data_IF_494501988673
#
_entry.id   IF_494501988673
#
_cell.length_a   1.000
_cell.length_b   1.000
_cell.length_c   1.000
_cell.angle_alpha   90.00
_cell.angle_beta   90.00
_cell.angle_gamma   90.00
#
_symmetry.space_group_name_H-M   'P 1'
#
loop_
_entity.id
_entity.type
_entity.pdbx_description
1 polymer ?
#
# COMPACT_ATOMS: atom_id res chain seq x y z
N UNK A 1 16.19 3.57 20.91
CA UNK A 1 16.97 1.93 21.87
C UNK A 1 16.96 0.87 20.72
N UNK A 2 17.49 -0.23 20.42
CA UNK A 2 17.98 -1.36 19.81
C UNK A 2 17.18 -1.64 20.46
N UNK A 3 16.22 -2.45 19.76
CA UNK A 3 15.16 -3.77 19.95
C UNK A 3 14.81 -5.01 18.65
N UNK A 4 15.92 -4.92 17.38
CA UNK A 4 16.30 -5.52 16.82
C UNK A 4 16.92 -7.04 17.10
N UNK A 5 16.34 -8.00 17.12
CA UNK A 5 17.45 -8.87 17.58
C UNK A 5 18.03 -9.79 16.14
N UNK A 6 17.93 -9.23 15.02
CA UNK A 6 18.42 -10.17 14.06
C UNK A 6 17.55 -10.23 13.00
N UNK A 7 17.99 -11.32 11.77
CA UNK A 7 16.73 -11.73 10.78
C UNK A 7 16.72 -13.13 11.08
N UNK A 8 15.20 -13.82 10.85
CA UNK A 8 14.84 -15.45 10.52
C UNK A 8 14.24 -15.51 9.53
N UNK A 9 14.99 -16.97 9.00
CA UNK A 9 14.34 -17.44 7.79
C UNK A 9 12.64 -17.65 8.05
N UNK A 10 11.68 -16.88 7.10
CA UNK A 10 10.03 -17.55 7.87
C UNK A 10 9.73 -18.99 7.23
N UNK A 11 10.71 -19.80 6.77
CA UNK A 11 10.97 -21.17 6.09
C UNK A 11 11.54 -22.18 7.50
N UNK A 12 12.49 -22.18 7.38
CA UNK A 12 13.16 -23.20 8.31
C UNK A 12 13.34 -22.52 9.45
N UNK A 13 13.54 -21.02 10.00
CA UNK A 13 13.46 -20.82 11.11
C UNK A 13 14.65 -19.96 11.68
N UNK A 14 15.93 -20.08 10.50
CA UNK A 14 17.49 -19.90 11.00
C UNK A 14 17.71 -18.55 11.11
N UNK A 15 18.87 -18.30 12.03
CA UNK A 15 18.51 -17.21 12.37
C UNK A 15 20.09 -16.34 11.64
N UNK A 16 19.72 -14.88 11.47
CA UNK A 16 20.80 -14.48 10.67
C UNK A 16 20.99 -13.03 11.35
N UNK A 17 22.26 -11.75 11.75
CA UNK A 17 22.64 -10.81 11.44
C UNK A 17 21.94 -10.03 10.88
N UNK A 18 21.37 -8.76 11.60
CA UNK A 18 20.86 -7.61 10.96
C UNK A 18 21.56 -6.74 10.17
N UNK A 19 22.00 -7.78 8.88
CA UNK A 19 22.81 -6.98 7.81
C UNK A 19 21.98 -7.05 6.56
N UNK A 20 22.44 -6.62 5.29
CA UNK A 20 22.03 -6.42 3.76
C UNK A 20 21.30 -7.79 3.62
N UNK A 21 20.44 -8.72 4.44
CA UNK A 21 20.30 -9.90 3.80
C UNK A 21 19.19 -10.14 3.60
N UNK A 22 18.51 -10.70 2.52
CA UNK A 22 16.92 -10.72 2.05
C UNK A 22 16.84 -12.33 2.10
N UNK A 23 17.50 -12.76 1.68
CA UNK A 23 17.03 -14.77 1.06
C UNK A 23 18.51 -15.29 2.43
N UNK A 24 17.28 -16.94 2.88
CA UNK A 24 18.38 -17.52 3.30
C UNK A 24 19.12 -18.51 3.02
N UNK A 25 20.27 -18.58 3.02
CA UNK A 25 21.30 -19.42 2.25
C UNK A 25 21.09 -20.48 2.28
N UNK A 26 20.50 -21.05 3.21
CA UNK A 26 20.25 -22.84 3.29
C UNK A 26 19.15 -23.16 2.47
N UNK A 27 17.77 -22.44 2.41
CA UNK A 27 16.41 -23.28 2.17
C UNK A 27 15.78 -22.06 0.91
N UNK A 28 16.43 -20.59 0.71
CA UNK A 28 16.24 -19.71 -0.19
C UNK A 28 14.96 -18.99 0.34
N UNK A 29 14.31 -19.41 1.47
CA UNK A 29 13.05 -18.60 1.98
C UNK A 29 13.32 -17.15 2.62
N UNK A 30 12.81 -16.57 2.53
CA UNK A 30 12.59 -14.79 2.73
C UNK A 30 12.96 -14.87 4.01
N UNK A 31 13.98 -13.74 4.25
CA UNK A 31 14.39 -13.22 5.29
C UNK A 31 13.22 -12.07 6.19
N UNK A 32 12.97 -12.22 7.88
CA UNK A 32 12.03 -11.36 8.40
C UNK A 32 12.77 -10.86 9.71
N UNK A 33 12.84 -9.18 9.63
CA UNK A 33 13.30 -8.64 11.38
C UNK A 33 12.54 -9.45 12.12
N UNK A 34 13.11 -9.58 13.34
CA UNK A 34 13.10 -10.23 14.94
C UNK A 34 13.43 -9.30 15.95
N UNK A 35 12.56 -8.86 16.75
CA UNK A 35 12.69 -7.75 17.98
C UNK A 35 12.46 -9.15 18.78
N UNK A 36 12.80 -8.27 20.35
CA UNK A 36 13.22 -8.15 21.61
C UNK A 36 11.34 -7.67 21.67
N UNK A 37 10.76 -8.61 21.90
CA UNK A 37 9.21 -7.86 22.23
C UNK A 37 8.50 -7.86 23.97
N UNK A 38 9.67 -8.76 24.50
CA UNK A 38 9.45 -8.47 25.97
C UNK A 38 9.97 -7.42 26.24
N UNK A 39 11.11 -6.83 26.10
CA UNK A 39 11.80 -5.22 26.22
C UNK A 39 10.62 -4.40 25.52
N UNK A 40 10.58 -4.37 24.43
CA UNK A 40 9.30 -3.60 24.11
C UNK A 40 8.24 -3.42 24.65
N UNK A 41 7.33 -4.29 25.24
CA UNK A 41 6.47 -4.54 25.82
C UNK A 41 6.74 -3.57 27.30
N UNK A 42 7.67 -3.72 28.24
CA UNK A 42 8.39 -3.39 29.66
C UNK A 42 8.40 -2.16 28.90
N UNK A 43 8.95 -1.30 27.71
CA UNK A 43 9.60 0.44 27.77
C UNK A 43 8.66 1.36 26.67
N UNK A 44 7.87 0.54 25.47
CA UNK A 44 6.92 1.25 25.17
C UNK A 44 5.49 1.57 25.48
N UNK A 45 4.93 2.38 25.97
CA UNK A 45 3.65 2.92 25.41
C UNK A 45 2.84 3.35 25.06
N UNK A 46 1.37 3.45 25.00
CA UNK A 46 0.88 4.47 24.02
C UNK A 46 0.81 5.88 24.30
N UNK A 47 1.45 6.76 25.61
CA UNK A 47 2.14 8.16 26.02
C UNK A 47 2.89 8.07 24.97
N UNK A 48 4.29 7.29 24.95
CA UNK A 48 5.55 7.49 24.44
C UNK A 48 5.30 7.75 22.73
N UNK A 49 4.29 6.81 22.66
CA UNK A 49 3.63 6.90 20.98
C UNK A 49 3.26 8.40 20.47
N UNK A 50 2.18 8.43 21.59
CA UNK A 50 1.55 9.77 21.02
C UNK A 50 2.36 11.17 21.28
N UNK A 51 3.84 10.67 21.92
CA UNK A 51 4.57 11.57 21.96
C UNK A 51 5.63 12.38 21.26
N UNK A 52 5.24 11.00 19.93
CA UNK A 52 6.61 11.22 18.78
C UNK A 52 6.11 12.24 17.63
N UNK A 53 6.76 11.87 16.64
CA UNK A 53 6.56 12.74 15.67
C UNK A 53 5.03 12.46 14.73
N UNK A 54 4.23 13.37 13.95
CA UNK A 54 3.12 13.03 13.23
C UNK A 54 3.61 12.01 11.83
N UNK A 55 4.86 11.17 12.40
CA UNK A 55 5.14 10.10 10.54
C UNK A 55 4.64 8.64 11.16
N UNK A 56 5.26 8.00 10.75
CA UNK A 56 5.84 6.52 10.60
C UNK A 56 6.77 6.67 12.00
N UNK A 57 7.79 7.24 11.73
CA UNK A 57 8.65 7.31 12.98
C UNK A 57 8.28 7.35 14.99
N UNK A 58 6.87 7.79 14.72
CA UNK A 58 6.59 7.86 16.39
C UNK A 58 6.40 6.32 16.65
N UNK A 59 6.18 5.44 15.64
CA UNK A 59 6.39 4.08 16.36
C UNK A 59 8.06 3.22 15.94
N UNK A 60 9.01 4.33 15.94
CA UNK A 60 10.80 4.11 15.66
C UNK A 60 11.03 3.01 16.64
N UNK A 61 9.99 2.76 18.25
CA UNK A 61 11.19 1.61 18.64
C UNK A 61 10.18 -0.10 18.09
N UNK A 62 9.54 0.10 17.46
CA UNK A 62 8.95 -1.03 16.49
C UNK A 62 9.67 -1.31 14.99
N UNK A 63 10.33 -0.53 14.84
CA UNK A 63 10.55 -0.22 13.64
C UNK A 63 12.26 -0.88 13.59
N UNK A 64 12.82 -1.58 12.20
CA UNK A 64 14.07 -2.19 12.17
C UNK A 64 15.45 -1.22 12.27
N UNK A 65 15.20 -0.14 12.25
CA UNK A 65 16.20 1.46 12.65
C UNK A 65 16.72 1.76 13.85
N UNK A 66 18.40 1.45 14.43
CA UNK A 66 18.42 1.94 15.82
C UNK A 66 19.43 3.29 15.38
N UNK A 67 19.04 4.33 16.44
CA UNK A 67 20.11 5.29 16.62
C UNK A 67 20.58 5.97 15.28
N UNK A 68 19.62 6.31 14.16
CA UNK A 68 20.11 6.82 13.07
C UNK A 68 18.71 7.96 13.01
N UNK A 69 19.06 8.94 12.28
CA UNK A 69 18.51 10.51 12.18
C UNK A 69 17.48 9.63 10.85
N UNK A 70 15.91 9.68 10.80
CA UNK A 70 15.47 8.80 10.40
C UNK A 70 15.39 9.41 8.22
N UNK A 71 15.32 9.10 7.25
CA UNK A 71 15.22 9.92 6.22
C UNK A 71 13.37 10.08 6.17
N UNK A 72 12.82 11.26 7.12
CA UNK A 72 11.97 10.96 6.98
C UNK A 72 11.01 12.59 5.66
N UNK A 73 9.74 12.82 5.26
CA UNK A 73 9.60 13.30 4.31
C UNK A 73 8.23 13.96 4.96
N UNK A 74 8.10 13.26 6.06
CA UNK A 74 6.71 13.04 7.18
C UNK A 74 5.67 12.04 6.14
N UNK A 75 6.44 10.65 5.80
CA UNK A 75 5.54 9.99 5.49
C UNK A 75 4.67 9.10 6.92
N UNK A 76 3.53 8.69 6.63
CA UNK A 76 2.54 8.55 7.46
C UNK A 76 2.11 9.20 7.81
N UNK A 77 1.25 8.38 9.37
CA UNK A 77 0.21 8.86 10.22
C UNK A 77 -0.79 10.01 9.39
N UNK A 78 -0.91 9.29 8.27
CA UNK A 78 -2.53 9.61 6.91
C UNK A 78 -3.58 9.60 7.99
N UNK A 79 -4.29 10.48 7.20
CA UNK A 79 -6.15 10.17 7.59
C UNK A 79 -6.42 9.10 7.62
N UNK A 80 -7.60 8.92 9.03
CA UNK A 80 -8.20 7.53 8.87
C UNK A 80 -10.00 8.47 8.65
N UNK A 81 -10.09 8.47 7.85
CA UNK A 81 -11.61 9.04 7.64
C UNK A 81 -12.36 8.06 7.89
N UNK A 82 -13.53 8.21 8.66
CA UNK A 82 -14.99 7.88 9.01
C UNK A 82 -15.81 8.27 7.33
N UNK A 83 -16.27 7.07 6.79
CA UNK A 83 -16.56 7.08 5.42
C UNK A 83 -18.21 6.76 5.58
N UNK A 84 -18.50 7.42 5.76
CA UNK A 84 -20.22 7.69 6.74
C UNK A 84 -20.91 7.17 5.39
N UNK A 85 -21.26 8.24 4.03
CA UNK A 85 -21.36 7.81 2.79
C UNK A 85 -21.74 7.04 1.98
N UNK A 86 -20.30 5.98 2.11
CA UNK A 86 -19.96 4.94 1.28
C UNK A 86 -20.25 3.97 2.00
N UNK A 87 -20.26 3.85 3.38
CA UNK A 87 -20.64 3.09 4.60
C UNK A 87 -22.49 2.36 4.16
N UNK A 88 -23.44 3.97 4.27
CA UNK A 88 -24.88 3.69 3.76
C UNK A 88 -24.97 3.24 2.57
N UNK A 89 -23.97 3.70 1.89
CA UNK A 89 -24.23 3.14 0.38
C UNK A 89 -23.81 1.71 0.19
N UNK A 90 -22.99 0.95 1.03
CA UNK A 90 -22.77 -0.19 0.72
C UNK A 90 -23.52 -1.00 2.30
N UNK A 91 -24.63 -0.20 2.59
CA UNK A 91 -25.18 -0.75 3.80
C UNK A 91 -24.13 -1.36 5.41
N UNK A 92 -22.97 -0.75 5.64
CA UNK A 92 -22.13 -0.97 6.44
C UNK A 92 -22.51 0.21 7.64
N UNK A 93 -22.80 -0.24 9.07
CA UNK A 93 -22.65 0.57 10.06
C UNK A 93 -21.65 1.74 10.12
N UNK A 94 -20.12 0.55 10.11
CA UNK A 94 -19.22 1.49 10.49
C UNK A 94 -17.92 1.39 9.07
N UNK A 95 -17.67 2.03 8.99
CA UNK A 95 -16.68 2.26 7.58
C UNK A 95 -15.50 3.56 8.02
N UNK A 96 -14.20 2.71 7.58
CA UNK A 96 -12.93 3.69 7.95
C UNK A 96 -12.27 3.58 6.38
N UNK A 97 -11.91 4.69 5.80
CA UNK A 97 -10.60 4.83 5.06
C UNK A 97 -9.54 4.98 5.57
N UNK A 98 -8.58 3.91 5.43
CA UNK A 98 -6.76 4.45 5.71
C UNK A 98 -6.50 5.23 4.23
N UNK A 99 -6.15 6.42 4.51
CA UNK A 99 -5.85 7.21 3.07
C UNK A 99 -4.22 8.01 2.92
N UNK A 100 -3.66 7.12 2.57
CA UNK A 100 -2.45 7.23 1.85
C UNK A 100 -2.25 7.47 0.73
N UNK A 101 -3.16 8.08 0.21
CA UNK A 101 -3.26 9.78 -0.96
C UNK A 101 -2.81 10.94 -0.19
N UNK A 102 -2.50 11.11 0.66
CA UNK A 102 -1.66 12.46 1.71
C UNK A 102 -0.66 11.76 2.53
N UNK A 103 0.50 10.78 1.63
CA UNK A 103 1.65 10.73 1.81
C UNK A 103 2.24 11.60 1.14
N UNK A 104 3.65 11.86 1.44
CA UNK A 104 4.23 13.02 0.61
C UNK A 104 4.73 12.99 -0.72
N UNK A 105 4.87 11.93 -1.71
CA UNK A 105 4.68 11.56 -2.86
C UNK A 105 3.50 10.84 -3.51
N UNK A 106 2.36 11.08 -2.43
CA UNK A 106 0.95 10.58 -2.57
C UNK A 106 0.57 8.65 -2.95
N UNK A 107 1.42 8.16 -2.04
CA UNK A 107 1.36 6.97 -1.92
C UNK A 107 1.85 6.30 -0.84
N UNK A 108 1.22 5.09 -0.03
CA UNK A 108 2.00 4.17 1.14
C UNK A 108 3.62 3.42 0.66
N UNK A 109 4.14 4.27 -0.47
CA UNK A 109 5.45 3.88 -0.60
C UNK A 109 6.52 4.81 0.04
N UNK A 110 6.22 5.85 0.80
CA UNK A 110 6.94 6.73 1.31
C UNK A 110 6.83 6.08 2.79
N UNK A 111 6.50 5.32 3.37
CA UNK A 111 6.70 4.61 4.50
C UNK A 111 7.22 3.32 4.81
N UNK A 112 7.85 2.71 3.44
CA UNK A 112 8.41 1.29 3.23
C UNK A 112 9.79 2.06 3.01
N UNK A 113 9.66 3.02 1.98
CA UNK A 113 10.99 3.66 1.51
C UNK A 113 11.75 4.28 2.48
N UNK A 114 11.10 5.21 3.38
CA UNK A 114 11.92 5.92 4.84
C UNK A 114 12.28 4.72 5.60
N UNK A 115 11.52 3.89 5.83
CA UNK A 115 12.56 2.93 6.42
C UNK A 115 13.75 2.23 5.92
N UNK A 116 13.35 1.52 4.37
CA UNK A 116 14.20 1.28 3.47
C UNK A 116 15.83 1.71 3.39
N UNK A 117 15.53 3.31 3.36
CA UNK A 117 16.71 4.40 3.05
C UNK A 117 17.33 4.71 4.41
N UNK A 118 16.61 4.45 5.45
CA UNK A 118 17.15 5.41 7.05
C UNK A 118 18.09 3.71 7.02
N UNK A 119 17.84 2.91 6.77
CA UNK A 119 18.19 1.55 7.22
C UNK A 119 19.42 1.17 6.30
N UNK A 120 19.57 1.39 4.84
CA UNK A 120 20.18 1.80 3.96
C UNK A 120 21.78 2.62 4.41
N UNK A 121 21.24 3.82 4.67
CA UNK A 121 22.76 4.60 5.03
C UNK A 121 22.88 4.29 6.62
N UNK A 122 22.42 3.32 7.31
CA UNK A 122 23.20 2.56 8.69
C UNK A 122 23.74 2.01 8.20
N UNK A 123 23.45 0.80 7.62
CA UNK A 123 24.31 0.17 6.73
C UNK A 123 25.56 0.48 5.36
N UNK A 124 25.59 1.46 5.37
CA UNK A 124 26.53 2.14 4.76
C UNK A 124 26.50 2.23 3.46
N UNK A 125 25.26 2.21 2.80
CA UNK A 125 25.17 2.57 1.23
C UNK A 125 25.20 4.21 0.94
N UNK A 126 25.62 4.11 -0.03
CA UNK A 126 25.81 5.46 -0.76
C UNK A 126 24.77 5.55 -1.97
N UNK A 127 24.22 4.83 -2.48
CA UNK A 127 22.76 4.89 -3.94
C UNK A 127 21.60 3.72 -3.66
N UNK A 128 20.87 4.68 -3.74
CA UNK A 128 19.43 4.33 -3.76
C UNK A 128 19.05 3.48 -5.08
N UNK A 129 18.62 2.49 -5.24
CA UNK A 129 18.27 2.28 -6.41
C UNK A 129 16.86 1.21 -6.25
N UNK A 130 16.38 1.53 -7.63
CA UNK A 130 15.31 0.31 -7.40
C UNK A 130 14.91 0.05 -9.20
N UNK A 131 14.02 -1.26 -9.50
CA UNK A 131 13.36 -1.49 -10.53
C UNK A 131 12.01 -0.75 -10.43
N UNK A 132 11.17 0.21 -11.03
CA UNK A 132 9.58 0.15 -10.66
C UNK A 132 9.70 1.75 -11.82
N UNK A 133 8.33 1.31 -12.42
CA UNK A 133 7.41 2.09 -13.22
C UNK A 133 6.42 3.15 -12.47
N UNK A 134 6.50 3.49 -11.04
CA UNK A 134 5.60 3.67 -10.48
C UNK A 134 5.73 4.57 -9.20
N UNK A 135 4.52 4.35 -8.21
CA UNK A 135 4.94 4.87 -6.68
C UNK A 135 6.23 4.66 -6.01
N UNK A 136 6.83 3.63 -6.21
CA UNK A 136 8.29 3.27 -5.42
C UNK A 136 9.35 3.94 -6.24
N UNK A 137 9.20 4.14 -7.33
CA UNK A 137 10.17 4.84 -8.19
C UNK A 137 10.37 6.30 -7.61
N UNK A 138 8.92 6.87 -7.65
CA UNK A 138 8.88 8.24 -7.54
C UNK A 138 9.36 8.23 -6.05
N UNK A 139 9.04 7.28 -4.90
CA UNK A 139 9.12 7.74 -3.57
C UNK A 139 10.66 6.94 -2.93
N UNK A 140 11.52 6.46 -3.63
CA UNK A 140 12.86 6.60 -3.92
C UNK A 140 13.20 7.48 -4.23
N UNK A 141 13.23 8.33 -5.19
CA UNK A 141 13.69 9.60 -6.00
C UNK A 141 13.57 10.70 -4.79
N UNK A 142 12.46 10.74 -4.06
CA UNK A 142 12.36 11.70 -3.09
C UNK A 142 13.07 11.69 -2.22
N UNK A 143 12.68 10.49 -1.41
CA UNK A 143 13.33 10.20 0.03
C UNK A 143 15.12 10.19 -0.31
N UNK A 144 15.50 9.78 -1.23
CA UNK A 144 17.08 9.50 -1.65
C UNK A 144 17.31 10.92 -1.82
N UNK A 145 16.83 12.29 -2.08
CA UNK A 145 17.21 13.68 -2.89
C UNK A 145 17.31 14.30 -0.94
N UNK A 146 16.07 13.59 0.02
CA UNK A 146 16.10 14.20 1.73
C UNK A 146 16.93 14.21 2.36
N UNK A 147 17.75 12.52 1.53
CA UNK A 147 18.70 11.85 2.36
C UNK A 147 20.08 12.26 2.52
N UNK A 148 20.29 13.19 1.03
CA UNK A 148 21.48 13.41 0.46
C UNK A 148 21.99 12.18 -0.51
N UNK A 149 21.72 11.11 -0.90
CA UNK A 149 22.06 9.95 -1.60
C UNK A 149 21.67 10.17 -3.13
N UNK A 150 22.83 9.55 -3.68
CA UNK A 150 22.31 9.43 -5.05
C UNK A 150 21.30 8.45 -5.44
N UNK A 151 20.14 8.30 -6.62
CA UNK A 151 19.47 7.71 -6.97
C UNK A 151 19.50 7.23 -8.17
N UNK A 152 19.46 5.96 -8.39
CA UNK A 152 19.34 5.05 -9.91
C UNK A 152 18.33 4.29 -9.77
N UNK A 153 17.15 4.73 -10.88
CA UNK A 153 15.68 3.91 -11.16
C UNK A 153 15.71 3.81 -12.47
N UNK A 154 15.31 2.43 -12.41
CA UNK A 154 15.63 1.35 -13.86
C UNK A 154 14.36 1.19 -14.01
N UNK A 155 13.99 1.48 -15.19
CA UNK A 155 12.22 1.53 -16.20
C UNK A 155 12.78 0.47 -17.14
N UNK A 156 11.12 0.24 -18.30
CA UNK A 156 11.60 -0.49 -19.29
C UNK A 156 11.76 0.91 -20.79
N UNK A 157 12.10 0.81 -21.31
CA UNK A 157 12.21 2.06 -22.55
C UNK A 157 10.65 2.61 -22.94
N UNK A 158 9.70 1.60 -22.85
CA UNK A 158 8.12 1.96 -23.16
C UNK A 158 7.66 2.71 -22.10
N UNK A 159 8.22 3.53 -20.63
CA UNK A 159 7.58 3.68 -20.10
C UNK A 159 6.47 5.51 -20.30
N UNK A 160 5.40 5.54 -19.67
CA UNK A 160 5.08 7.36 -20.17
C UNK A 160 5.94 8.21 -19.94
N UNK A 161 5.47 9.27 -20.36
CA UNK A 161 6.77 10.71 -19.95
C UNK A 161 6.09 10.92 -18.53
N UNK A 162 4.87 11.21 -18.45
CA UNK A 162 4.51 11.52 -16.91
C UNK A 162 4.80 10.64 -15.92
N UNK A 163 4.89 9.52 -15.80
CA UNK A 163 5.81 8.67 -14.80
C UNK A 163 7.61 9.31 -14.81
N UNK A 164 7.83 9.15 -15.96
CA UNK A 164 9.40 9.55 -16.05
C UNK A 164 9.67 10.98 -15.66
N UNK A 165 8.87 12.14 -15.34
CA UNK A 165 8.83 13.23 -14.97
C UNK A 165 8.88 13.33 -13.34
N UNK A 166 7.60 12.50 -13.08
CA UNK A 166 7.80 12.12 -11.33
C UNK A 166 8.42 12.03 -10.76
N UNK A 167 9.41 11.38 -11.42
CA UNK A 167 10.73 10.31 -10.91
C UNK A 167 12.06 11.39 -10.99
N UNK A 168 12.21 11.45 -12.13
CA UNK A 168 13.55 13.19 -12.65
C UNK A 168 13.68 14.05 -11.88
N UNK A 169 12.36 14.59 -11.61
CA UNK A 169 12.33 15.86 -11.32
C UNK A 169 12.98 15.59 -9.82
N UNK A 170 12.98 14.74 -9.20
CA UNK A 170 14.23 14.89 -7.71
C UNK A 170 15.33 14.75 -8.09
N UNK A 171 16.45 15.07 -8.94
CA UNK A 171 17.43 14.75 -9.57
C UNK A 171 18.46 13.48 -9.54
N UNK A 172 17.56 12.10 -9.70
CA UNK A 172 17.86 11.14 -9.53
C UNK A 172 18.20 11.07 -11.07
N UNK A 173 18.88 9.28 -11.40
CA UNK A 173 19.13 9.39 -12.66
C UNK A 173 18.48 8.02 -12.74
N UNK A 174 17.46 8.61 -14.04
CA UNK A 174 16.45 7.54 -14.50
C UNK A 174 17.13 6.72 -15.74
N UNK A 175 17.21 5.39 -15.99
CA UNK A 175 18.22 4.35 -16.77
C UNK A 175 17.00 3.65 -17.24
N UNK A 176 16.57 4.44 -18.95
CA UNK A 176 15.47 3.37 -19.69
C UNK A 176 16.33 2.42 -19.85
N UNK A 177 15.42 1.05 -20.11
CA UNK A 177 15.46 -0.35 -19.99
C UNK A 177 15.79 -0.85 -21.57
N UNK A 178 15.90 -1.39 -22.69
CA UNK A 178 15.52 -2.17 -24.32
C UNK A 178 15.12 -3.42 -23.70
N UNK A 179 13.82 -3.01 -23.06
CA UNK A 179 13.33 -4.87 -22.43
C UNK A 179 12.14 -4.62 -21.50
N UNK A 180 11.60 -5.44 -20.87
CA UNK A 180 10.42 -6.02 -20.14
C UNK A 180 10.60 -5.62 -18.68
N UNK A 181 9.25 -5.67 -17.98
CA UNK A 181 9.76 -5.58 -16.70
C UNK A 181 10.15 -6.52 -15.80
N UNK A 182 10.35 -7.67 -16.03
CA UNK A 182 11.42 -8.92 -15.63
C UNK A 182 12.68 -8.53 -16.13
N UNK A 183 12.95 -8.27 -17.61
CA UNK A 183 14.13 -7.70 -17.89
C UNK A 183 15.06 -6.71 -16.90
N UNK A 184 14.02 -6.06 -16.26
CA UNK A 184 14.54 -4.53 -15.53
C UNK A 184 14.90 -5.26 -14.19
N UNK A 185 13.91 -5.74 -13.61
CA UNK A 185 14.30 -6.78 -12.16
C UNK A 185 15.26 -7.70 -12.41
N UNK A 186 15.70 -8.50 -13.46
CA UNK A 186 16.71 -9.66 -13.21
C UNK A 186 18.18 -8.75 -13.58
N UNK A 187 17.99 -7.79 -14.21
CA UNK A 187 19.47 -6.92 -14.27
C UNK A 187 19.25 -6.08 -13.03
N UNK A 188 18.84 -5.66 -12.48
CA UNK A 188 18.65 -5.33 -10.84
C UNK A 188 18.91 -6.24 -9.64
N UNK A 189 19.17 -7.69 -9.99
CA UNK A 189 19.58 -8.81 -9.35
C UNK A 189 21.22 -8.82 -9.43
N UNK A 190 21.20 -9.16 -10.51
CA UNK A 190 22.67 -8.70 -10.97
C UNK A 190 23.65 -7.96 -10.67
N UNK A 191 23.12 -6.36 -10.72
CA UNK A 191 23.46 -5.72 -9.92
C UNK A 191 24.07 -5.05 -8.87
N UNK A 192 22.92 -6.08 -7.93
CA UNK A 192 23.09 -6.12 -6.37
C UNK A 192 24.28 -7.11 -6.14
N UNK A 193 24.94 -8.00 -6.68
CA UNK A 193 26.52 -8.47 -6.66
C UNK A 193 27.54 -7.36 -6.95
N UNK A 194 27.49 -6.69 -8.27
CA UNK A 194 28.58 -5.72 -9.19
C UNK A 194 28.29 -4.46 -7.77
N UNK A 195 27.52 -3.87 -7.52
CA UNK A 195 27.70 -2.89 -6.93
C UNK A 195 26.98 -2.75 -5.15
N UNK A 196 27.82 -3.19 -4.63
CA UNK A 196 28.09 -3.40 -3.14
C UNK A 196 27.34 -2.54 -2.58
N UNK A 197 27.95 -1.02 -2.79
CA UNK A 197 27.32 0.12 -2.35
C UNK A 197 26.57 1.04 -2.31
N UNK A 198 25.14 -0.02 -3.59
CA UNK A 198 23.84 0.18 -3.53
C UNK A 198 22.87 -0.54 -3.17
N UNK A 199 22.08 -0.04 -2.67
CA UNK A 199 20.74 -0.16 -2.27
C UNK A 199 19.80 -0.70 -2.63
N UNK A 200 19.24 -1.60 -3.15
CA UNK A 200 18.23 -2.02 -4.11
C UNK A 200 17.23 -2.41 -3.15
N UNK A 201 15.70 -1.37 -2.83
CA UNK A 201 15.31 -1.35 -2.14
C UNK A 201 14.22 -2.59 -1.80
N UNK A 202 14.08 -2.93 -3.37
CA UNK A 202 13.16 -3.79 -3.41
C UNK A 202 13.87 -5.60 -3.90
N UNK A 203 15.46 -5.58 -3.15
CA UNK A 203 15.99 -6.41 -3.26
C UNK A 203 16.71 -6.60 -2.02
N UNK A 204 17.82 -6.04 -1.79
CA UNK A 204 18.82 -6.40 -0.80
C UNK A 204 18.68 -5.69 0.24
N UNK A 205 17.68 -4.74 0.69
CA UNK A 205 17.04 -4.56 2.08
C UNK A 205 15.89 -4.50 2.01
N UNK A 206 15.16 -5.07 1.06
CA UNK A 206 13.77 -5.77 1.19
C UNK A 206 13.00 -6.19 2.02
N UNK A 207 13.74 -6.88 3.20
CA UNK A 207 13.18 -7.31 4.75
C UNK A 207 13.24 -5.66 5.48
N UNK A 208 13.90 -4.79 5.56
CA UNK A 208 13.73 -3.66 5.97
C UNK A 208 12.06 -3.17 5.61
N UNK A 209 12.49 -2.97 4.27
CA UNK A 209 11.79 -2.39 3.11
C UNK A 209 10.08 -2.78 3.87
N UNK A 210 10.13 -4.14 3.85
CA UNK A 210 8.54 -4.65 4.40
C UNK A 210 8.37 -4.17 5.51
N UNK A 211 8.63 -4.21 6.68
CA UNK A 211 8.81 -3.07 7.97
C UNK A 211 8.19 -1.84 7.61
N UNK A 212 8.65 -1.10 6.87
CA UNK A 212 7.45 -0.02 7.01
C UNK A 212 5.79 0.23 6.65
N UNK A 213 5.02 -1.32 6.03
CA UNK A 213 4.25 -1.82 5.89
C UNK A 213 3.37 -1.53 7.59
N UNK A 214 4.15 -2.39 8.64
CA UNK A 214 3.32 -2.65 9.82
C UNK A 214 2.85 -1.32 10.33
N UNK A 215 3.76 -0.42 9.84
CA UNK A 215 2.75 1.21 10.18
C UNK A 215 1.66 1.69 10.04
N UNK A 216 0.76 0.82 9.04
CA UNK A 216 -0.36 1.15 8.57
C UNK A 216 -1.45 1.03 9.59
N UNK A 217 -0.97 -0.68 10.50
CA UNK A 217 -1.95 -1.54 11.47
C UNK A 217 -1.81 -0.61 12.70
N UNK A 218 -0.52 0.01 12.87
CA UNK A 218 -0.40 0.91 14.11
C UNK A 218 -0.77 2.04 14.29
N UNK A 219 -1.17 2.79 12.81
CA UNK A 219 -1.61 4.00 12.91
C UNK A 219 -3.07 4.04 13.03
N UNK A 220 -3.91 2.43 12.21
CA UNK A 220 -5.24 1.91 12.68
C UNK A 220 -5.72 2.15 13.79
N UNK A 221 -5.16 1.03 14.94
CA UNK A 221 -5.00 0.99 16.11
C UNK A 221 -4.98 2.03 16.71
N UNK A 222 -4.14 3.44 16.93
CA UNK A 222 -3.59 4.05 17.73
C UNK A 222 -4.98 5.45 17.56
N UNK A 223 -5.47 5.44 16.21
CA UNK A 223 -6.37 6.49 15.56
C UNK A 223 -7.92 5.89 15.70
N UNK A 224 -8.05 4.83 15.99
CA UNK A 224 -9.27 3.85 16.18
C UNK A 224 -9.67 4.02 18.42
N UNK A 225 -8.20 4.89 18.56
CA UNK A 225 -8.26 4.44 20.21
C UNK A 225 -7.16 3.49 20.65
N UNK A 226 -6.52 2.92 20.28
CA UNK A 226 -6.44 1.55 20.28
C UNK A 226 -7.15 0.45 20.39
N UNK A 227 -8.02 0.52 19.45
CA UNK A 227 -8.73 -0.51 19.75
C UNK A 227 -8.44 -1.16 17.98
N UNK A 228 -8.65 -2.72 18.03
CA UNK A 228 -8.24 -2.98 16.57
C UNK A 228 -10.14 -2.99 15.94
N UNK A 229 -9.45 -2.77 14.32
CA UNK A 229 -10.97 -2.97 13.71
C UNK A 229 -11.47 -4.41 13.32
N UNK A 230 -12.42 -4.85 13.15
CA UNK A 230 -12.99 -6.45 12.60
C UNK A 230 -12.71 -6.99 11.46
N UNK A 231 -12.60 -5.52 10.89
CA UNK A 231 -11.99 -6.27 9.28
C UNK A 231 -11.03 -5.10 8.50
N UNK A 232 -10.20 -5.73 7.34
CA UNK A 232 -9.38 -4.67 6.91
C UNK A 232 -9.26 -5.64 5.39
N UNK A 233 -9.57 -4.12 4.74
CA UNK A 233 -9.62 -4.82 2.94
C UNK A 233 -8.28 -4.43 2.43
N UNK A 234 -7.74 -5.38 1.55
CA UNK A 234 -6.00 -4.54 1.66
C UNK A 234 -5.67 -4.80 0.11
N UNK A 235 -5.46 -4.30 -0.95
CA UNK A 235 -5.27 -4.34 -1.92
C UNK A 235 -3.57 -5.45 -2.23
N UNK A 236 -3.59 -6.18 -3.50
CA UNK A 236 -2.70 -7.22 -3.30
C UNK A 236 -1.67 -7.17 -4.80
N UNK A 237 -0.68 -6.79 -4.34
CA UNK A 237 0.16 -6.90 -5.66
C UNK A 237 1.52 -7.95 -5.38
N UNK A 238 2.05 -7.54 -4.57
CA UNK A 238 3.36 -8.67 -3.92
C UNK A 238 2.84 -9.14 -2.82
N UNK A 239 1.60 -9.25 -2.03
CA UNK A 239 1.85 -9.09 -0.97
C UNK A 239 2.36 -9.04 0.42
N UNK A 240 3.15 -8.02 0.39
CA UNK A 240 3.66 -8.01 1.40
C UNK A 240 3.24 -7.00 2.00
N UNK A 241 2.61 -5.96 1.63
CA UNK A 241 1.53 -5.23 2.49
C UNK A 241 0.51 -5.21 3.07
N UNK A 242 -0.21 -6.55 2.92
CA UNK A 242 -1.19 -7.20 3.51
C UNK A 242 -0.89 -8.10 4.91
N UNK A 243 0.30 -8.80 4.59
CA UNK A 243 1.39 -9.92 5.45
C UNK A 243 1.82 -8.82 6.86
N UNK A 244 2.03 -7.55 6.09
CA UNK A 244 2.68 -7.12 7.23
C UNK A 244 2.00 -5.99 7.93
N UNK A 245 0.67 -5.74 7.53
CA UNK A 245 -0.42 -5.36 8.56
C UNK A 245 -0.74 -6.38 9.52
N UNK A 246 -1.43 -7.28 9.05
CA UNK A 246 -1.28 -8.44 9.78
C UNK A 246 -0.01 -8.59 11.05
N UNK A 247 1.37 -8.55 10.95
CA UNK A 247 2.18 -8.66 11.67
C UNK A 247 2.23 -7.80 12.58
N UNK A 248 1.83 -6.39 12.21
CA UNK A 248 0.99 -5.13 12.96
C UNK A 248 0.47 -5.36 13.84
N UNK A 249 -0.63 -5.75 13.73
CA UNK A 249 -1.85 -6.26 14.56
C UNK A 249 -1.43 -7.25 15.51
N UNK A 250 -0.69 -8.28 15.17
CA UNK A 250 -0.06 -9.37 15.86
C UNK A 250 0.73 -8.72 17.31
N UNK A 251 1.74 -7.79 16.47
CA UNK A 251 2.74 -7.03 17.43
C UNK A 251 2.08 -6.19 18.45
N UNK A 252 1.09 -5.37 17.69
CA UNK A 252 0.57 -4.32 18.72
C UNK A 252 -0.06 -5.15 19.99
N UNK A 253 -0.77 -6.22 19.75
CA UNK A 253 -1.55 -7.34 20.87
C UNK A 253 -0.15 -7.81 21.74
N UNK A 254 0.58 -8.40 21.14
CA UNK A 254 2.14 -9.09 21.77
C UNK A 254 2.61 -8.27 22.51
N UNK A 255 2.53 -6.71 22.60
CA UNK A 255 3.45 -5.89 23.19
C UNK A 255 2.45 -4.87 24.08
N UNK A 256 1.55 -5.53 24.45
CA UNK A 256 0.47 -5.13 25.27
C UNK A 256 -0.39 -3.75 24.35
N UNK A 257 -0.06 -3.29 23.94
CA UNK A 257 -0.53 -1.89 23.22
C UNK A 257 -1.68 -1.86 23.05
N UNK A 258 -2.86 -3.33 22.80
CA UNK A 258 -4.25 -3.40 22.41
C UNK A 258 -4.58 -3.95 23.87
N UNK A 259 -5.82 -3.99 23.84
CA UNK A 259 -6.13 -4.18 25.80
C UNK A 259 -6.47 -6.18 25.64
N UNK A 260 -6.67 -6.54 24.35
CA UNK A 260 -6.73 -7.88 23.59
C UNK A 260 -6.13 -8.38 22.74
N UNK A 261 -5.86 -9.72 22.60
CA UNK A 261 -5.40 -10.24 21.03
C UNK A 261 -5.80 -9.87 20.15
N UNK A 262 -5.71 -9.35 19.14
CA UNK A 262 -6.73 -8.80 18.06
C UNK A 262 -7.23 -10.49 16.75
N UNK A 263 -8.16 -9.78 17.15
CA UNK A 263 -8.70 -10.97 15.82
C UNK A 263 -9.17 -10.03 14.78
N UNK A 264 -8.55 -9.23 14.14
CA UNK A 264 -8.93 -8.85 12.81
C UNK A 264 -8.56 -9.79 11.63
N UNK A 265 -9.88 -9.67 10.93
CA UNK A 265 -10.50 -10.44 9.41
C UNK A 265 -9.83 -9.47 8.60
N UNK A 266 -8.40 -10.44 7.68
CA UNK A 266 -7.90 -9.85 6.36
C UNK A 266 -8.59 -10.28 5.22
N UNK A 267 -9.09 -9.28 4.33
CA UNK A 267 -9.58 -9.23 3.38
C UNK A 267 -8.81 -8.72 2.22
N UNK A 268 -8.43 -9.54 0.91
CA UNK A 268 -7.64 -9.24 -0.43
C UNK A 268 -8.18 -8.98 -1.21
N UNK A 269 -7.90 -8.36 -2.35
CA UNK A 269 -8.06 -7.48 -3.06
C UNK A 269 -7.29 -7.53 -4.34
N UNK A 270 -7.92 -8.00 -5.46
CA UNK A 270 -6.66 -7.89 -6.84
C UNK A 270 -7.96 -7.65 -8.18
N UNK A 271 -7.39 -6.99 -9.26
CA UNK A 271 -8.26 -7.29 -10.49
C UNK A 271 -7.93 -8.58 -11.19
N UNK A 272 -9.34 -8.66 -11.76
CA UNK A 272 -9.32 -10.18 -13.03
C UNK A 272 -8.30 -10.17 -13.71
N UNK A 273 -7.54 -9.08 -14.15
CA UNK A 273 -6.49 -9.54 -14.98
C UNK A 273 -5.24 -9.91 -14.61
N UNK A 274 -5.44 -10.03 -13.32
CA UNK A 274 -3.70 -10.20 -12.55
C UNK A 274 -5.00 -10.39 -10.85
N UNK A 275 -5.09 -12.31 -10.96
CA UNK A 275 -5.63 -12.11 -9.44
C UNK A 275 -5.42 -13.54 -9.00
N UNK A 276 -3.84 -13.86 -9.00
CA UNK A 276 -3.13 -14.89 -8.78
C UNK A 276 -3.71 -15.79 -7.11
N UNK A 277 -3.72 -14.91 -6.43
CA UNK A 277 -3.83 -15.16 -4.62
C UNK A 277 -5.48 -15.04 -4.69
N UNK A 278 -6.19 -14.64 -5.29
CA UNK A 278 -7.50 -14.43 -5.62
C UNK A 278 -8.30 -15.95 -5.97
N UNK A 279 -7.65 -16.21 -7.13
CA UNK A 279 -7.75 -17.58 -7.86
C UNK A 279 -7.41 -18.68 -6.99
N UNK A 280 -5.96 -18.52 -6.37
CA UNK A 280 -6.16 -19.96 -5.37
C UNK A 280 -6.57 -19.53 -4.35
N UNK A 281 -7.36 -18.58 -3.91
CA UNK A 281 -8.30 -18.41 -2.46
C UNK A 281 -9.53 -19.17 -2.85
N UNK A 282 -9.85 -18.67 -3.91
CA UNK A 282 -11.47 -18.84 -4.89
C UNK A 282 -11.57 -20.83 -4.94
N UNK A 283 -10.46 -21.47 -5.04
CA UNK A 283 -10.09 -23.00 -6.23
C UNK A 283 -9.63 -23.65 -4.63
N UNK A 284 -9.61 -23.42 -3.41
CA UNK A 284 -9.11 -23.82 -2.02
C UNK A 284 -7.94 -24.36 -2.10
N UNK A 285 -6.46 -23.51 -3.42
CA UNK A 285 -5.15 -24.51 -3.75
C UNK A 285 -4.36 -23.28 -2.53
N UNK A 286 -3.78 -24.16 -2.29
CA UNK A 286 -2.37 -23.62 -1.26
C UNK A 286 -1.46 -23.00 -2.71
N UNK A 287 -1.66 -23.43 -4.18
CA UNK A 287 -0.53 -23.13 -5.26
C UNK A 287 -0.99 -21.89 -5.49
N UNK A 288 0.07 -20.76 -5.42
CA UNK A 288 -0.10 -19.41 -6.34
C UNK A 288 -0.12 -19.65 -7.56
N UNK A 289 -0.69 -19.67 -8.69
CA UNK A 289 -0.09 -19.85 -10.04
C UNK A 289 0.47 -18.75 -10.80
N UNK A 290 1.57 -18.33 -11.35
CA UNK A 290 1.56 -17.16 -12.11
C UNK A 290 0.68 -17.22 -13.27
N UNK A 291 0.78 -15.74 -13.16
CA UNK A 291 -0.35 -15.56 -13.97
C UNK A 291 0.40 -14.04 -14.95
N UNK A 292 -0.08 -13.91 -16.60
CA UNK A 292 0.53 -12.89 -16.26
C UNK A 292 -0.64 -11.63 -17.18
N UNK A 293 -0.13 -10.75 -16.30
CA UNK A 293 -1.21 -9.03 -16.09
C UNK A 293 -1.54 -8.85 -16.93
N UNK A 294 -3.18 -8.21 -17.32
CA UNK A 294 -3.87 -7.61 -17.99
C UNK A 294 -4.38 -6.91 -17.52
N UNK A 295 -4.58 -5.84 -17.32
CA UNK A 295 -5.46 -4.53 -15.79
C UNK A 295 -5.06 -3.40 -15.68
N UNK A 296 -5.55 -2.57 -15.57
CA UNK A 296 -5.74 -1.01 -15.65
C UNK A 296 -4.93 -0.70 -14.26
N UNK A 297 -4.99 -2.20 -13.47
CA UNK A 297 -4.63 -1.45 -11.76
C UNK A 297 -2.99 -1.78 -12.29
N UNK A 298 -1.98 -0.91 -13.05
CA UNK A 298 -0.46 -1.55 -13.28
C UNK A 298 0.34 -1.45 -11.85
N UNK A 299 0.19 -0.67 -10.82
CA UNK A 299 0.26 -0.84 -9.57
C UNK A 299 0.41 -2.31 -8.69
N UNK A 300 -0.74 -2.98 -9.22
CA UNK A 300 -1.15 -4.40 -8.51
C UNK A 300 -0.54 -5.46 -10.04
N UNK A 301 -0.42 -4.73 -11.07
CA UNK A 301 -0.10 -6.02 -11.74
C UNK A 301 1.24 -6.80 -11.63
N UNK A 302 1.19 -7.51 -10.80
CA UNK A 302 2.36 -8.99 -10.29
C UNK A 302 1.58 -10.16 -10.02
N UNK A 303 2.41 -10.90 -11.39
CA UNK A 303 1.65 -12.31 -11.77
C UNK A 303 2.33 -13.07 -11.17
N UNK A 304 3.16 -13.20 -10.81
CA UNK A 304 3.70 -14.10 -9.97
C UNK A 304 4.63 -13.43 -7.95
N UNK A 305 3.34 -13.48 -7.47
CA UNK A 305 3.14 -12.44 -6.35
C UNK A 305 4.23 -12.96 -4.95
N UNK A 306 5.61 -12.30 -4.65
CA UNK A 306 6.49 -12.81 -3.69
C UNK A 306 6.44 -13.38 -2.66
N UNK A 307 5.38 -12.74 -2.22
CA UNK A 307 4.49 -13.08 -0.38
C UNK A 307 3.41 -13.59 -0.80
N UNK A 308 2.79 -13.81 -2.01
CA UNK A 308 1.90 -14.41 -2.45
C UNK A 308 1.30 -15.59 -2.01
N UNK A 309 2.03 -16.75 -1.35
CA UNK A 309 1.57 -18.03 -0.22
C UNK A 309 1.15 -17.16 1.05
N UNK A 310 2.22 -16.64 1.89
CA UNK A 310 1.95 -15.61 2.95
C UNK A 310 0.45 -14.57 2.67
N UNK A 311 0.32 -14.10 2.03
CA UNK A 311 -0.77 -13.07 2.07
C UNK A 311 -2.11 -14.93 1.87
N UNK A 312 -2.34 -15.84 1.03
CA UNK A 312 -3.32 -16.53 1.43
C UNK A 312 -3.46 -17.19 2.60
N UNK A 313 -2.17 -17.51 3.17
CA UNK A 313 -2.05 -17.86 4.31
C UNK A 313 -2.46 -17.03 5.44
N UNK A 314 -2.40 -16.00 5.91
CA UNK A 314 -2.99 -14.33 6.53
C UNK A 314 -4.22 -14.51 5.96
N UNK A 315 -4.82 -14.34 4.83
CA UNK A 315 -6.11 -14.40 4.42
C UNK A 315 -6.97 -15.68 5.46
N UNK A 316 -6.43 -16.81 4.80
CA UNK A 316 -7.26 -17.89 5.74
C UNK A 316 -7.58 -17.74 6.96
N UNK A 317 -6.16 -17.85 7.91
CA UNK A 317 -5.94 -17.94 9.40
C UNK A 317 -6.81 -16.84 9.80
N UNK A 318 -7.21 -15.43 9.93
CA UNK A 318 -7.53 -14.37 10.13
C UNK A 318 -9.06 -14.51 9.44
N UNK A 319 -9.95 -15.91 9.08
CA UNK A 319 -11.24 -15.78 8.24
C UNK A 319 -11.68 -14.91 7.48
N UNK A 320 -10.50 -14.01 7.23
CA UNK A 320 -11.18 -12.91 5.88
C UNK A 320 -11.30 -14.16 4.12
N UNK A 321 -11.60 -12.67 3.22
CA UNK A 321 -11.57 -13.43 1.97
C UNK A 321 -10.88 -12.66 0.79
N UNK A 322 -11.01 -13.36 -0.24
CA UNK A 322 -10.15 -13.00 -1.44
C UNK A 322 -10.77 -12.67 -2.85
N UNK A 323 -11.19 -11.45 -3.25
CA UNK A 323 -11.98 -11.35 -4.11
C UNK A 323 -11.34 -10.13 -5.21
N UNK A 324 -11.44 -10.84 -6.83
CA UNK A 324 -10.94 -10.02 -8.37
C UNK A 324 -12.14 -9.39 -8.13
N UNK A 325 -11.73 -8.28 -8.88
CA UNK A 325 -12.66 -7.39 -9.60
C UNK A 325 -12.45 -6.67 -10.81
N UNK A 326 -13.59 -6.07 -11.65
CA UNK A 326 -12.95 -6.11 -13.70
C UNK A 326 -12.17 -4.72 -13.33
N UNK A 327 -12.04 -4.34 -14.72
CA UNK A 327 -11.40 -3.23 -14.76
C UNK A 327 -12.21 -1.94 -15.00
N UNK A 328 -13.48 -2.03 -15.19
CA UNK A 328 -14.51 -1.47 -15.19
C UNK A 328 -15.41 -1.48 -13.49
N UNK A 329 -15.41 -2.30 -13.10
CA UNK A 329 -15.49 -2.09 -11.19
C UNK A 329 -14.36 -1.54 -10.76
N UNK A 330 -13.10 -1.18 -10.64
CA UNK A 330 -12.10 -0.43 -10.73
C UNK A 330 -12.46 0.81 -10.86
N UNK A 331 -12.82 1.06 -11.88
CA UNK A 331 -12.99 2.50 -12.10
C UNK A 331 -14.62 3.22 -11.78
N UNK A 332 -15.61 2.09 -11.75
CA UNK A 332 -17.02 2.55 -10.72
C UNK A 332 -16.48 2.42 -9.38
N UNK A 333 -15.28 1.66 -8.54
CA UNK A 333 -14.81 1.51 -6.93
C UNK A 333 -14.29 2.89 -7.13
N UNK A 334 -13.47 3.69 -8.11
CA UNK A 334 -12.48 5.32 -8.24
C UNK A 334 -13.46 6.26 -8.05
N UNK A 335 -14.68 6.02 -8.98
CA UNK A 335 -15.70 7.21 -8.73
C UNK A 335 -16.72 7.04 -7.32
N UNK A 336 -17.24 5.55 -7.07
CA UNK A 336 -17.99 5.74 -5.97
C UNK A 336 -17.10 6.22 -4.49
N UNK A 337 -15.98 5.97 -4.33
CA UNK A 337 -15.38 6.89 -3.23
C UNK A 337 -15.27 8.12 -3.26
N UNK A 338 -15.01 8.77 -4.37
CA UNK A 338 -14.60 10.31 -5.01
C UNK A 338 -15.75 10.90 -4.67
N UNK A 339 -17.03 10.39 -5.31
CA UNK A 339 -18.49 10.85 -5.04
C UNK A 339 -19.09 10.91 -4.08
N UNK A 340 -18.93 10.00 -3.12
CA UNK A 340 -19.17 9.31 -1.19
C UNK A 340 -18.12 10.65 -0.49
N UNK A 341 -16.70 10.34 -0.48
CA UNK A 341 -16.27 10.46 0.23
C UNK A 341 -14.97 12.03 -0.32
N UNK A 342 -14.86 12.44 -1.22
CA UNK A 342 -14.04 13.25 -1.78
C UNK A 342 -12.48 12.96 -1.94
N UNK A 343 -12.57 11.82 -2.54
CA UNK A 343 -11.04 10.91 -2.04
C UNK A 343 -11.02 10.42 -3.32
N UNK A 344 -9.95 11.00 -4.20
CA UNK A 344 -9.38 10.64 -5.63
C UNK A 344 -8.36 10.16 -5.46
N UNK A 345 -8.75 8.11 -5.39
CA UNK A 345 -8.15 7.13 -5.55
C UNK A 345 -6.99 6.66 -6.70
N UNK A 346 -5.97 6.04 -6.74
CA UNK A 346 -5.65 5.83 -8.09
C UNK A 346 -6.21 4.51 -8.21
N UNK A 347 -6.25 3.85 -9.57
CA UNK A 347 -6.44 2.24 -9.36
C UNK A 347 -6.75 1.14 -8.77
N UNK A 348 -5.36 0.96 -7.59
CA UNK A 348 -5.58 0.21 -6.46
C UNK A 348 -6.41 0.51 -5.59
N UNK A 349 -6.59 2.08 -5.16
CA UNK A 349 -7.31 1.96 -3.87
C UNK A 349 -9.23 1.81 -4.61
N UNK A 350 -9.45 2.00 -6.40
CA UNK A 350 -10.63 1.47 -6.74
C UNK A 350 -10.89 0.04 -6.41
N UNK A 351 -9.76 -0.83 -6.99
CA UNK A 351 -9.43 -2.00 -6.88
C UNK A 351 -9.90 -2.62 -5.13
N UNK A 352 -9.42 -2.10 -4.44
CA UNK A 352 -9.78 -1.80 -2.51
C UNK A 352 -11.18 -1.73 -2.45
N UNK A 353 -11.69 -0.43 -2.74
CA UNK A 353 -13.15 0.21 -2.94
C UNK A 353 -14.25 -0.93 -3.52
N UNK A 354 -14.22 -1.39 -4.85
CA UNK A 354 -14.90 -2.35 -5.90
C UNK A 354 -14.86 -3.73 -5.01
N UNK A 355 -13.91 -4.02 -4.42
CA UNK A 355 -13.85 -5.50 -3.84
C UNK A 355 -14.77 -5.62 -2.26
N UNK A 356 -14.27 -3.97 -1.79
CA UNK A 356 -14.95 -3.76 -0.41
C UNK A 356 -16.73 -4.02 -0.63
N UNK A 357 -16.76 -3.14 -1.88
CA UNK A 357 -18.71 -3.56 -2.29
C UNK A 357 -19.13 -4.79 -2.55
N UNK A 358 -18.37 -5.44 -3.40
CA UNK A 358 -18.31 -6.91 -4.04
C UNK A 358 -18.71 -7.75 -2.33
N UNK A 359 -17.43 -7.59 -1.38
CA UNK A 359 -17.88 -8.72 -0.48
C UNK A 359 -19.05 -8.31 0.68
N UNK A 360 -19.12 -7.03 1.05
CA UNK A 360 -20.47 -6.25 1.48
C UNK A 360 -21.66 -6.83 0.87
N UNK A 361 -22.06 -6.93 -0.64
CA UNK A 361 -23.34 -7.82 -1.28
C UNK A 361 -23.63 -8.81 -1.17
N UNK A 362 -21.83 -9.58 -0.95
CA UNK A 362 -22.36 -11.23 -0.68
C UNK A 362 -22.10 -11.52 1.14
N UNK A 363 -22.36 -10.45 1.55
CA UNK A 363 -22.52 -10.86 3.08
C UNK A 363 -21.19 -11.33 4.09
N UNK A 364 -20.01 -11.28 3.12
CA UNK A 364 -18.91 -11.92 3.88
C UNK A 364 -18.17 -10.63 4.82
N UNK A 365 -18.68 -9.24 4.93
CA UNK A 365 -18.76 -7.86 5.46
C UNK A 365 -20.17 -7.64 5.85
N UNK A 366 -19.57 -8.13 7.26
CA UNK A 366 -21.29 -8.08 8.05
C UNK A 366 -21.62 -6.49 8.39
N UNK A 367 -22.68 -5.84 8.26
CA UNK A 367 -23.32 -4.93 8.77
C UNK A 367 -22.91 -4.02 10.21
N UNK A 368 -22.34 -5.08 11.16
CA UNK A 368 -22.34 -4.91 11.91
C UNK A 368 -20.65 -5.11 12.55
N UNK A 369 -19.86 -5.06 11.79
CA UNK A 369 -18.24 -4.50 11.36
C UNK A 369 -17.55 -3.50 11.93
N UNK A 370 -16.41 -3.03 12.32
CA UNK A 370 -15.49 -2.33 11.87
C UNK A 370 -14.93 -2.38 10.98
N UNK A 371 -14.77 -1.71 9.78
CA UNK A 371 -14.14 -2.30 8.64
C UNK A 371 -13.48 -1.21 8.41
N UNK A 372 -11.86 -1.09 8.17
CA UNK A 372 -10.81 -0.40 7.47
C UNK A 372 -10.74 -0.65 6.10
N UNK A 373 -10.70 0.22 4.94
CA UNK A 373 -10.41 -0.14 3.56
C UNK A 373 -9.35 0.75 3.07
N UNK A 374 -8.00 -0.46 3.13
CA UNK A 374 -6.48 0.41 2.38
C UNK A 374 -6.76 1.20 1.44
N UNK A 375 -6.73 2.35 1.07
CA UNK A 375 -6.47 3.71 -0.03
C UNK A 375 -4.86 3.77 -0.49
N UNK A 376 -4.22 3.30 -1.36
CA UNK A 376 -2.84 3.49 -0.77
C UNK A 376 -2.36 4.25 -2.03
N UNK A 377 -3.34 5.19 -2.74
CA UNK A 377 -2.12 5.80 -3.38
C UNK A 377 -3.26 7.13 -4.00
N UNK A 378 -2.68 8.04 -4.63
CA UNK A 378 -3.58 9.72 -5.01
C UNK A 378 -3.91 8.98 -6.96
N UNK A 379 -5.02 9.50 -6.73
CA UNK A 379 -5.96 9.29 -8.56
C UNK A 379 -4.50 10.04 -9.65
N UNK A 380 -4.36 11.18 -9.41
CA UNK A 380 -3.15 11.91 -10.41
C UNK A 380 -1.97 11.08 -10.58
N UNK A 381 -2.00 9.63 -9.97
CA UNK A 381 -0.78 8.72 -10.66
C UNK A 381 -1.38 8.38 -11.73
N UNK A 382 -2.30 7.99 -11.98
CA UNK A 382 -3.11 6.80 -12.94
C UNK A 382 -3.99 7.46 -13.65
N UNK A 383 -4.33 8.99 -13.52
CA UNK A 383 -5.51 9.54 -14.41
C UNK A 383 -5.49 9.01 -16.35
N UNK A 384 -4.86 8.30 -16.65
CA UNK A 384 -4.54 8.11 -17.99
C UNK A 384 -5.58 6.64 -17.93
N UNK A 385 -5.34 5.63 -16.83
CA UNK A 385 -7.24 4.76 -16.57
C UNK A 385 -8.46 5.46 -16.66
N UNK A 386 -8.77 6.31 -16.56
CA UNK A 386 -9.98 7.21 -16.66
C UNK A 386 -10.21 8.31 -17.65
N UNK A 387 -8.79 8.20 -18.84
CA UNK A 387 -9.49 8.56 -20.03
C UNK A 387 -10.52 8.19 -20.90
N UNK A 388 -11.19 9.18 -21.05
CA UNK A 388 -12.50 8.81 -22.19
C UNK A 388 -13.23 8.53 -21.32
N UNK A 389 -13.11 7.71 -19.53
CA UNK A 389 -14.12 7.62 -19.06
C UNK A 389 -14.92 8.50 -18.39
N UNK A 390 -14.71 9.93 -18.18
CA UNK A 390 -14.67 11.19 -17.30
C UNK A 390 -14.48 12.42 -17.97
N UNK A 391 -15.27 12.66 -18.84
CA UNK A 391 -15.74 14.44 -19.65
C UNK A 391 -16.52 15.56 -19.03
N UNK A 392 -16.17 16.59 -19.40
CA UNK A 392 -17.04 17.44 -18.54
C UNK A 392 -18.79 17.71 -19.04
N UNK A 393 -19.52 18.07 -18.45
CA UNK A 393 -20.88 17.59 -18.63
C UNK A 393 -21.64 18.14 -19.84
N UNK A 394 -21.02 19.44 -19.64
CA UNK A 394 -21.25 20.27 -21.23
C UNK A 394 -20.17 21.04 -21.52
N UNK A 395 -20.40 21.51 -22.79
CA UNK A 395 -19.07 22.46 -23.61
C UNK A 395 -20.19 23.43 -23.72
N UNK A 396 -20.12 24.73 -23.41
CA UNK A 396 -20.59 25.94 -24.27
C UNK A 396 -20.27 27.08 -24.27
N UNK A 397 -20.65 27.90 -24.92
CA UNK A 397 -20.37 29.58 -25.47
C UNK A 397 -20.47 29.85 -24.07
N UNK A 398 -19.50 30.96 -23.64
CA UNK A 398 -19.36 31.91 -22.31
C UNK A 398 -20.60 33.11 -22.47
N UNK A 399 -22.06 32.76 -22.32
CA UNK A 399 -23.41 33.41 -22.41
C UNK A 399 -24.27 32.84 -21.37
N UNK A 400 -25.10 33.40 -20.83
CA UNK A 400 -25.79 32.94 -19.79
C UNK A 400 -26.97 32.18 -20.26
N UNK A 401 -27.42 32.20 -21.67
CA UNK A 401 -27.93 31.33 -22.42
C UNK A 401 -28.07 30.22 -22.99
N UNK A 402 -26.58 30.24 -23.17
CA UNK A 402 -26.32 28.81 -22.91
C UNK A 402 -25.55 28.26 -22.14
N UNK A 403 -25.40 28.86 -20.62
CA UNK A 403 -25.64 28.30 -19.38
C UNK A 403 -26.87 27.67 -19.05
N UNK A 404 -27.79 28.48 -19.34
CA UNK A 404 -29.19 27.98 -18.45
C UNK A 404 -29.83 27.14 -19.90
N UNK A 405 -29.46 27.12 -21.11
CA UNK A 405 -29.79 26.03 -22.05
C UNK A 405 -29.45 24.36 -21.47
N UNK A 406 -27.89 24.50 -21.28
CA UNK A 406 -26.75 23.34 -20.33
C UNK A 406 -27.79 22.80 -19.16
N UNK A 407 -27.91 23.77 -18.29
CA UNK A 407 -27.64 23.49 -17.01
C UNK A 407 -29.82 23.91 -16.47
N UNK A 408 -30.46 24.76 -17.38
CA UNK A 408 -31.56 24.84 -16.68
C UNK A 408 -32.71 23.55 -16.10
N UNK A 409 -32.05 22.58 -16.03
CA UNK A 409 -33.11 21.10 -15.68
C UNK A 409 -32.29 21.33 -14.36
N UNK A 410 -31.57 21.81 -13.95
CA UNK A 410 -30.73 21.62 -12.84
C UNK A 410 -31.37 22.60 -11.37
N UNK A 411 -32.03 23.60 -11.75
CA UNK A 411 -32.69 23.96 -10.70
C UNK A 411 -33.99 23.26 -10.25
N UNK A 412 -34.38 22.43 -10.75
CA UNK A 412 -35.54 21.95 -10.39
C UNK A 412 -35.17 20.70 -9.62
N UNK A 413 -34.17 20.48 -9.29
CA UNK A 413 -33.66 18.85 -8.72
C UNK A 413 -33.61 19.55 -7.10
N UNK A 414 -34.65 18.72 -6.64
CA UNK A 414 -34.69 18.87 -5.15
C UNK A 414 -33.91 18.02 -4.44
N UNK A 415 -33.13 19.42 -3.58
CA UNK A 415 -31.86 18.92 -2.76
C UNK A 415 -32.44 17.28 -1.71
N UNK A 416 -33.60 16.77 -1.75
CA UNK A 416 -33.89 15.81 -0.97
C UNK A 416 -34.09 14.64 -1.77
N UNK A 417 -33.45 14.61 -2.99
CA UNK A 417 -34.38 13.49 -3.68
C UNK A 417 -33.27 12.53 -3.96
N UNK A 418 -33.01 11.52 -3.41
CA UNK A 418 -31.72 10.43 -3.56
C UNK A 418 -31.57 9.88 -5.11
N UNK A 419 -32.58 9.41 -5.95
CA UNK A 419 -32.77 9.12 -7.07
C UNK A 419 -32.00 10.28 -8.07
N UNK A 420 -32.21 11.40 -8.26
CA UNK A 420 -31.57 12.33 -8.50
C UNK A 420 -30.16 12.51 -8.69
N UNK A 421 -29.20 11.79 -7.65
CA UNK A 421 -27.92 11.47 -7.43
C UNK A 421 -27.36 10.55 -7.90
N UNK A 422 -27.79 9.38 -8.46
CA UNK A 422 -27.69 7.72 -8.17
C UNK A 422 -27.24 7.85 -10.07
N UNK A 423 -27.58 8.78 -11.11
CA UNK A 423 -27.73 9.17 -12.38
C UNK A 423 -26.58 10.18 -12.75
N UNK A 424 -25.60 10.39 -11.68
CA UNK A 424 -24.43 11.45 -12.41
C UNK A 424 -23.24 10.43 -11.98
#
# INVERSE_FOLDING_TARGET
MDFVTGLRCRECGRAYPAEALHVCDYCFGPLEVTYDYDRIASTVTRERIAAGPRSIWRYGDLLPVVDAAPVDLGAGFTPLVRAERLAAELGLGELWIKDDTANPTGSFKDRVVSVALTKARQLGFKVAACASTGNLANSVAAHAARAGMDSVVLIPSDLEQAKITMTTIYGGRVIAVDGTYDDVNRLCAELTSERPSWAFVNVNVRTYYAEGSKTLAFEVAEQLGWEAPDHVVVPIGSGSQLTKIAKGFEELGRVGLLDETPSVRISGAQSVGCAPVATAFAEGSDAIRPVKPSTIAKSLAIGNPADGWYALDVIRKSGGSCAAVTDDEVIDGIRLLARTEGIFAETAGGVTIATLAKLAAQGVIRPDERVVAMVTGHGLKTVEALSGKVEPSATITPTLEAFDAAFGEFDDLDPSDPAARSSR
#
